data_IF_881719220870
#
_entry.id   IF_881719220870
#
_cell.length_a   1.000
_cell.length_b   1.000
_cell.length_c   1.000
_cell.angle_alpha   90.00
_cell.angle_beta   90.00
_cell.angle_gamma   90.00
#
_symmetry.space_group_name_H-M   'P 1'
#
loop_
_entity.id
_entity.type
_entity.pdbx_description
1 polymer ?
#
# COMPACT_ATOMS: atom_id res chain seq x y z
N UNK A 1 5.13 -20.85 0.89
CA UNK A 1 4.15 -20.06 1.88
C UNK A 1 2.63 -19.90 1.47
N UNK A 2 1.67 -19.90 1.29
CA UNK A 2 0.33 -18.84 1.17
C UNK A 2 0.26 -18.21 1.59
N UNK A 3 0.67 -16.66 2.05
CA UNK A 3 -0.06 -15.60 2.57
C UNK A 3 -0.88 -14.74 2.11
N UNK A 4 -2.12 -14.47 3.30
CA UNK A 4 -3.06 -14.07 2.27
C UNK A 4 -3.12 -12.75 3.46
N UNK A 5 -3.12 -11.10 2.66
CA UNK A 5 -3.69 -10.24 3.11
C UNK A 5 -4.55 -9.42 3.03
N UNK A 6 -5.58 -9.42 3.49
CA UNK A 6 -7.02 -8.82 3.95
C UNK A 6 -6.20 -7.19 4.34
N UNK A 7 -7.37 -6.03 3.32
CA UNK A 7 -7.61 -4.69 3.20
C UNK A 7 -7.93 -4.57 5.10
N UNK A 8 -7.67 -3.73 5.45
CA UNK A 8 -7.83 -3.32 7.02
C UNK A 8 -7.57 -1.66 6.83
N UNK A 9 -8.78 -0.81 7.42
CA UNK A 9 -7.73 0.61 7.97
C UNK A 9 -6.51 1.01 8.32
N UNK A 10 -5.66 2.44 7.84
CA UNK A 10 -4.89 2.18 8.25
C UNK A 10 -5.18 3.51 10.16
N UNK A 11 -4.81 3.17 10.96
CA UNK A 11 -5.29 4.70 11.72
C UNK A 11 -4.84 5.88 11.28
N UNK A 12 -3.90 6.17 9.81
CA UNK A 12 -3.63 7.55 9.28
C UNK A 12 -5.23 7.41 8.84
N UNK A 13 -5.75 6.93 7.89
CA UNK A 13 -6.93 6.37 7.31
C UNK A 13 -7.85 7.30 8.00
N UNK A 14 -8.28 6.63 9.30
CA UNK A 14 -9.35 6.95 10.68
C UNK A 14 -9.23 8.23 10.62
N UNK A 15 -7.77 8.88 11.57
CA UNK A 15 -7.60 10.74 11.43
C UNK A 15 -8.06 11.21 9.98
N UNK A 16 -7.98 11.07 8.88
CA UNK A 16 -8.28 11.99 8.03
C UNK A 16 -9.50 11.71 7.71
N UNK A 17 -10.38 11.06 7.64
CA UNK A 17 -11.45 10.89 7.55
C UNK A 17 -12.10 11.59 9.35
N UNK A 18 -11.42 11.27 9.93
CA UNK A 18 -12.33 12.21 11.26
C UNK A 18 -12.33 13.52 11.24
N UNK A 19 -10.74 14.04 11.03
CA UNK A 19 -10.85 15.27 11.20
C UNK A 19 -11.81 15.74 10.14
N UNK A 20 -11.81 15.69 8.67
CA UNK A 20 -13.15 16.13 7.53
C UNK A 20 -14.65 16.41 8.19
N UNK A 21 -14.75 15.05 9.23
CA UNK A 21 -16.14 15.16 9.84
C UNK A 21 -16.08 16.12 10.54
N UNK A 22 -14.87 16.28 12.21
CA UNK A 22 -15.22 17.16 12.60
C UNK A 22 -15.37 18.81 12.04
N UNK A 23 -14.59 18.73 10.97
CA UNK A 23 -14.65 20.16 10.43
C UNK A 23 -15.59 20.90 9.42
N UNK A 24 -16.00 19.42 8.87
CA UNK A 24 -17.52 19.74 8.14
C UNK A 24 -18.50 20.23 9.48
N UNK A 25 -18.42 19.68 10.65
CA UNK A 25 -19.51 20.00 11.76
C UNK A 25 -19.63 21.10 12.07
N UNK A 26 -18.15 21.60 12.47
CA UNK A 26 -17.96 22.92 12.92
C UNK A 26 -18.14 24.22 12.16
N UNK A 27 -17.94 23.82 10.64
CA UNK A 27 -18.63 24.56 9.76
C UNK A 27 -19.95 25.35 9.86
N UNK A 28 -20.76 24.12 9.78
CA UNK A 28 -22.27 24.19 10.07
C UNK A 28 -22.43 24.29 11.07
N UNK A 29 -22.15 24.54 12.22
CA UNK A 29 -22.26 24.59 13.38
C UNK A 29 -22.12 26.56 13.98
N UNK A 30 -21.48 26.95 12.93
CA UNK A 30 -20.57 28.89 13.06
C UNK A 30 -22.01 28.74 12.82
N UNK A 31 -22.31 30.78 13.17
CA UNK A 31 -23.09 31.37 11.91
C UNK A 31 -22.31 31.81 10.91
N UNK A 32 -21.84 31.20 9.80
CA UNK A 32 -21.77 31.51 8.45
C UNK A 32 -22.51 31.42 7.47
N UNK A 33 -21.86 32.36 6.54
CA UNK A 33 -23.19 32.50 5.13
C UNK A 33 -23.52 30.83 4.50
N UNK A 34 -24.87 30.98 4.30
CA UNK A 34 -25.47 29.64 3.65
C UNK A 34 -24.42 29.04 2.45
N UNK A 35 -23.71 29.36 1.87
CA UNK A 35 -22.74 28.86 1.22
C UNK A 35 -21.37 28.14 1.79
N UNK A 36 -21.40 28.92 3.33
CA UNK A 36 -19.98 28.04 4.05
C UNK A 36 -20.98 26.82 4.70
N UNK A 37 -22.25 26.73 5.31
CA UNK A 37 -23.07 25.43 5.95
C UNK A 37 -23.06 24.51 4.74
N UNK A 38 -23.31 24.73 3.55
CA UNK A 38 -23.83 24.14 2.03
C UNK A 38 -22.60 23.39 2.17
N UNK A 39 -21.26 23.99 1.72
CA UNK A 39 -19.83 23.48 1.85
C UNK A 39 -19.22 22.31 3.08
N UNK A 40 -20.08 22.70 4.56
CA UNK A 40 -19.88 21.97 5.19
C UNK A 40 -20.47 21.02 5.40
N UNK A 41 -21.52 20.60 5.01
CA UNK A 41 -22.18 19.46 5.00
C UNK A 41 -21.43 18.66 3.44
N UNK A 42 -21.40 19.25 2.86
CA UNK A 42 -20.34 17.97 1.63
C UNK A 42 -18.76 18.03 2.40
N UNK A 43 -18.39 18.55 2.87
CA UNK A 43 -17.11 17.98 3.74
C UNK A 43 -17.14 17.03 4.65
N UNK A 44 -18.29 16.92 5.56
CA UNK A 44 -19.35 16.39 6.47
C UNK A 44 -19.21 14.80 5.88
N UNK A 45 -19.84 14.68 4.50
CA UNK A 45 -20.65 13.76 3.86
C UNK A 45 -19.16 13.07 3.32
N UNK A 46 -17.91 13.55 2.32
CA UNK A 46 -17.23 13.34 1.97
C UNK A 46 -16.04 12.62 2.79
N UNK A 47 -16.00 13.10 4.03
CA UNK A 47 -15.45 12.59 5.54
C UNK A 47 -15.75 11.20 5.68
N UNK A 48 -17.32 11.11 6.06
CA UNK A 48 -18.11 9.96 6.25
C UNK A 48 -17.88 8.78 4.82
N UNK A 49 -17.79 9.53 3.60
CA UNK A 49 -17.34 8.12 2.74
C UNK A 49 -15.92 7.67 2.82
N UNK A 50 -15.34 8.47 2.84
CA UNK A 50 -13.35 8.39 3.01
C UNK A 50 -13.31 7.03 4.02
N UNK A 51 -14.30 7.85 5.46
CA UNK A 51 -14.29 6.73 6.53
C UNK A 51 -14.74 4.96 5.96
N UNK A 52 -15.43 4.97 5.14
CA UNK A 52 -15.93 3.57 5.13
C UNK A 52 -14.84 3.00 3.67
N UNK A 53 -14.57 3.91 2.59
CA UNK A 53 -13.77 3.53 1.49
C UNK A 53 -12.18 3.85 1.82
N UNK A 54 -11.26 4.13 2.75
CA UNK A 54 -10.29 4.21 2.79
C UNK A 54 -9.94 3.21 4.22
N UNK A 55 -8.96 1.86 3.27
CA UNK A 55 -8.40 0.89 3.70
C UNK A 55 -6.86 0.52 2.61
N UNK A 56 -5.90 1.08 3.66
CA UNK A 56 -4.63 1.44 3.00
C UNK A 56 -4.19 0.40 3.57
N UNK A 57 -4.25 -0.10 4.74
CA UNK A 57 -3.12 -1.22 5.29
C UNK A 57 -3.55 -2.71 4.96
N UNK A 58 -2.60 -3.46 5.25
CA UNK A 58 -3.07 -5.06 4.48
C UNK A 58 -2.66 -5.90 6.19
N UNK A 59 -3.32 -6.48 6.19
CA UNK A 59 -3.50 -7.18 7.77
C UNK A 59 -3.52 -8.42 7.22
N UNK A 60 -2.34 -9.50 7.86
CA UNK A 60 -2.09 -11.09 7.53
C UNK A 60 -3.05 -11.76 8.35
N UNK A 61 -4.07 -12.19 7.74
CA UNK A 61 -5.00 -13.26 7.81
C UNK A 61 -4.70 -14.32 9.19
N UNK A 62 -3.08 -14.51 9.24
CA UNK A 62 -2.92 -15.82 10.12
C UNK A 62 -1.79 -15.49 11.15
N UNK A 63 -0.81 -14.01 11.02
CA UNK A 63 -0.16 -13.68 12.43
C UNK A 63 -1.33 -12.34 12.71
N UNK A 64 -2.22 -11.65 11.94
CA UNK A 64 -3.20 -10.93 12.53
C UNK A 64 -2.06 -9.52 12.73
N UNK A 65 -0.65 -9.17 11.99
CA UNK A 65 -0.13 -8.02 12.10
C UNK A 65 -0.48 -7.42 11.33
N UNK A 66 -0.01 -6.46 11.14
CA UNK A 66 -0.17 -5.50 10.11
C UNK A 66 1.09 -5.00 9.06
N UNK A 67 0.70 -4.38 7.86
CA UNK A 67 1.94 -4.27 7.00
C UNK A 67 1.08 -3.48 5.86
N UNK A 68 2.38 -2.77 5.66
CA UNK A 68 2.20 -1.04 4.41
C UNK A 68 2.91 -1.82 3.00
N UNK A 69 1.62 -1.78 2.40
CA UNK A 69 2.07 -2.35 1.18
C UNK A 69 2.84 -0.88 0.01
N UNK A 70 3.51 -1.53 -1.00
CA UNK A 70 4.45 -0.62 -1.85
C UNK A 70 3.88 -1.68 -2.86
N UNK A 71 3.99 -1.25 -4.08
CA UNK A 71 3.89 -2.02 -5.60
C UNK A 71 4.53 -1.55 -6.49
N UNK A 72 5.81 -1.85 -6.48
CA UNK A 72 6.70 -1.77 -7.89
C UNK A 72 6.78 -2.14 -9.30
N UNK A 73 6.65 -1.77 -10.16
CA UNK A 73 6.75 -2.60 -11.39
C UNK A 73 8.15 -2.38 -12.69
N UNK A 74 8.62 -3.40 -13.04
CA UNK A 74 9.18 -3.49 -13.59
C UNK A 74 9.25 -4.73 -15.66
N UNK A 75 10.13 -4.26 -16.21
CA UNK A 75 10.01 -5.07 -17.24
C UNK A 75 10.49 -6.70 -17.13
N UNK A 76 9.68 -7.16 -18.19
CA UNK A 76 9.48 -8.79 -18.00
C UNK A 76 10.61 -9.40 -18.28
N UNK A 77 11.45 -8.29 -18.86
CA UNK A 77 13.22 -9.21 -19.08
C UNK A 77 13.83 -8.99 -17.69
N UNK A 78 13.73 -8.44 -17.14
CA UNK A 78 13.95 -8.15 -15.59
C UNK A 78 13.97 -9.40 -14.48
N UNK A 79 12.87 -9.75 -14.61
CA UNK A 79 12.20 -11.31 -14.09
C UNK A 79 13.45 -12.54 -13.58
N UNK A 80 14.18 -12.70 -14.40
CA UNK A 80 15.14 -13.71 -14.02
C UNK A 80 16.26 -13.09 -12.84
N UNK A 81 16.65 -11.52 -12.95
CA UNK A 81 17.89 -10.48 -12.37
C UNK A 81 16.70 -10.27 -11.20
N UNK A 82 15.41 -10.94 -10.43
CA UNK A 82 14.72 -10.23 -9.86
C UNK A 82 14.20 -11.49 -8.96
N UNK A 83 13.96 -12.63 -9.43
CA UNK A 83 14.16 -13.66 -8.49
C UNK A 83 15.04 -13.95 -7.79
N UNK A 84 16.26 -14.04 -8.74
CA UNK A 84 17.71 -13.80 -8.26
C UNK A 84 17.93 -12.82 -7.14
N UNK A 85 17.80 -11.83 -7.39
CA UNK A 85 18.21 -11.25 -6.13
C UNK A 85 17.18 -11.26 -4.96
N UNK A 86 15.92 -11.75 -4.94
CA UNK A 86 14.93 -12.03 -4.10
C UNK A 86 15.49 -13.50 -3.13
N UNK A 87 16.10 -14.17 -3.97
CA UNK A 87 16.47 -15.47 -3.25
C UNK A 87 17.75 -15.21 -2.77
N UNK A 88 19.13 -14.61 -3.25
CA UNK A 88 20.33 -14.80 -3.03
C UNK A 88 20.32 -13.21 -1.79
N UNK A 89 20.23 -11.99 -2.42
CA UNK A 89 20.81 -10.82 -1.67
C UNK A 89 19.99 -9.20 -2.33
N UNK A 90 18.51 -9.15 -1.28
CA UNK A 90 18.00 -8.07 -2.11
C UNK A 90 18.24 -6.91 -1.82
N UNK A 91 19.89 -6.56 -1.25
CA UNK A 91 20.18 -5.10 -1.14
C UNK A 91 21.14 -5.12 -1.98
N UNK A 92 21.39 -5.90 -2.63
CA UNK A 92 22.31 -5.65 -4.43
C UNK A 92 21.79 -5.36 -5.47
N UNK A 93 20.21 -5.62 -5.36
CA UNK A 93 19.60 -5.23 -6.90
C UNK A 93 19.25 -3.73 -6.43
N UNK A 94 19.22 -2.44 -7.61
CA UNK A 94 18.37 -1.26 -7.38
C UNK A 94 16.65 -1.54 -7.78
N UNK A 95 16.31 -1.45 -7.06
CA UNK A 95 14.98 -1.32 -6.86
C UNK A 95 14.13 -0.31 -7.18
N UNK A 96 14.95 0.88 -7.77
CA UNK A 96 13.71 1.83 -8.67
C UNK A 96 13.28 1.94 -10.06
N UNK A 97 12.10 1.89 -9.77
CA UNK A 97 10.87 1.83 -11.09
C UNK A 97 11.64 2.18 -12.24
N UNK A 98 11.09 2.22 -13.66
CA UNK A 98 11.99 2.59 -14.50
C UNK A 98 10.85 2.59 -15.57
N UNK A 99 10.59 4.28 -15.87
CA UNK A 99 8.98 4.40 -15.83
C UNK A 99 8.04 3.63 -17.20
N UNK A 100 8.59 2.92 -18.07
CA UNK A 100 7.95 2.56 -19.14
C UNK A 100 7.72 1.01 -18.98
N UNK A 101 7.88 0.30 -18.32
CA UNK A 101 8.23 -1.46 -17.99
C UNK A 101 6.74 -1.97 -17.36
N UNK A 102 5.79 -2.24 -17.63
CA UNK A 102 5.08 -3.15 -16.67
C UNK A 102 4.53 -4.75 -17.03
N UNK A 103 5.68 -5.24 -17.23
CA UNK A 103 5.70 -6.74 -17.51
C UNK A 103 5.58 -7.80 -16.06
N UNK A 104 5.94 -7.05 -14.85
CA UNK A 104 6.04 -7.75 -13.48
C UNK A 104 5.84 -6.03 -12.51
N UNK A 105 4.88 -7.30 -11.70
CA UNK A 105 4.53 -6.33 -10.82
C UNK A 105 4.78 -7.22 -9.35
N UNK A 106 5.63 -6.32 -8.54
CA UNK A 106 6.05 -6.65 -7.03
C UNK A 106 5.07 -6.46 -6.45
N UNK A 107 4.26 -6.89 -5.25
CA UNK A 107 3.81 -6.39 -4.06
C UNK A 107 4.38 -6.97 -2.93
N UNK A 108 4.73 -5.64 -2.22
CA UNK A 108 5.96 -5.38 -1.08
C UNK A 108 4.85 -5.53 0.41
N UNK A 109 5.46 -6.24 1.26
CA UNK A 109 4.60 -5.84 2.22
C UNK A 109 5.23 -5.84 3.48
N UNK A 110 5.57 -4.61 4.15
CA UNK A 110 6.45 -4.45 4.96
C UNK A 110 5.60 -4.27 6.06
N UNK A 111 6.68 -4.20 7.69
CA UNK A 111 6.27 -3.64 8.66
C UNK A 111 7.76 -3.53 9.78
N UNK A 112 8.03 -2.15 9.58
CA UNK A 112 9.40 -1.62 10.78
C UNK A 112 9.14 -1.75 12.52
N UNK A 113 8.36 -1.86 12.46
CA UNK A 113 8.06 -2.14 13.78
C UNK A 113 8.88 -4.24 14.21
N UNK A 114 8.44 -4.75 13.08
CA UNK A 114 8.94 -6.58 13.26
C UNK A 114 9.57 -6.80 12.27
N UNK A 115 10.54 -5.53 11.95
CA UNK A 115 11.53 -5.59 10.94
C UNK A 115 11.68 -6.60 9.93
N UNK A 116 10.16 -7.10 9.51
CA UNK A 116 9.85 -7.96 8.16
C UNK A 116 9.58 -7.68 7.16
N UNK A 117 9.61 -8.04 5.84
CA UNK A 117 9.00 -7.75 4.38
C UNK A 117 8.60 -9.20 3.86
N UNK A 118 7.84 -8.76 3.22
CA UNK A 118 6.95 -10.14 2.53
C UNK A 118 6.65 -9.67 1.35
N UNK A 119 7.74 -10.63 0.13
CA UNK A 119 7.32 -9.97 -1.20
C UNK A 119 6.95 -10.63 -1.93
N UNK A 120 5.74 -10.54 -3.43
CA UNK A 120 5.43 -11.69 -4.39
C UNK A 120 5.72 -10.62 -5.69
N UNK A 121 6.20 -11.94 -6.36
CA UNK A 121 6.34 -11.44 -8.03
C UNK A 121 4.87 -11.68 -8.61
N UNK A 122 4.17 -11.21 -9.83
CA UNK A 122 3.54 -11.49 -10.44
C UNK A 122 3.94 -10.78 -11.66
N UNK A 123 3.42 -11.86 -12.70
CA UNK A 123 3.53 -11.59 -13.98
C UNK A 123 2.72 -11.15 -15.25
N UNK A 124 2.69 -10.00 -15.90
CA UNK A 124 1.50 -9.40 -16.42
C UNK A 124 1.44 -10.31 -17.82
N UNK A 125 0.45 -11.35 -17.61
CA UNK A 125 -0.10 -12.05 -18.65
C UNK A 125 -1.19 -11.48 -19.59
N UNK A 126 -1.50 -11.30 -20.39
CA UNK A 126 -2.34 -10.38 -20.73
C UNK A 126 -3.84 -10.23 -20.52
N UNK A 127 -4.59 -9.29 -19.96
CA UNK A 127 -5.54 -9.05 -18.74
C UNK A 127 -5.47 -9.13 -17.51
N UNK A 128 -4.08 -9.95 -17.05
CA UNK A 128 -4.07 -10.33 -15.61
C UNK A 128 -2.48 -10.52 -15.09
N UNK A 129 -2.86 -9.49 -14.20
CA UNK A 129 -1.19 -10.63 -13.43
C UNK A 129 -1.38 -11.20 -12.53
N UNK A 130 -0.43 -12.64 -12.92
CA UNK A 130 -0.89 -13.72 -12.41
C UNK A 130 0.48 -13.80 -11.21
N UNK A 131 0.63 -14.31 -10.32
CA UNK A 131 1.56 -15.12 -9.06
C UNK A 131 3.04 -15.27 -10.00
N UNK A 132 4.24 -15.08 -9.95
CA UNK A 132 4.75 -16.03 -11.04
C UNK A 132 5.99 -16.27 -10.22
N UNK A 133 6.13 -16.21 -8.90
CA UNK A 133 7.02 -16.42 -7.21
C UNK A 133 6.37 -17.04 -6.23
N UNK A 134 6.72 -17.68 -5.59
CA UNK A 134 6.66 -18.34 -3.98
C UNK A 134 6.70 -16.57 -3.10
N UNK A 135 6.11 -16.67 -2.20
CA UNK A 135 6.14 -15.06 -1.16
C UNK A 135 7.69 -15.58 -0.26
N UNK A 136 8.22 -14.34 -0.76
CA UNK A 136 10.06 -14.23 0.12
C UNK A 136 9.42 -13.51 1.48
N UNK A 137 10.50 -14.22 2.06
CA UNK A 137 9.88 -13.33 3.67
C UNK A 137 11.63 -12.74 3.80
N UNK A 138 12.13 -11.59 3.93
CA UNK A 138 13.12 -10.49 4.42
C UNK A 138 13.10 -10.20 5.09
N UNK A 139 13.95 -10.07 6.01
CA UNK A 139 15.10 -8.78 6.97
C UNK A 139 14.39 -7.55 6.41
N UNK A 140 14.33 -6.35 7.37
CA UNK A 140 13.98 -4.90 6.52
C UNK A 140 15.07 -4.76 6.36
N UNK A 141 16.34 -4.98 7.46
CA UNK A 141 17.51 -4.52 7.01
C UNK A 141 18.43 -4.44 5.89
N UNK A 142 17.85 -5.97 5.60
CA UNK A 142 18.73 -7.12 4.22
C UNK A 142 17.75 -6.43 2.77
N UNK A 143 17.10 -5.57 2.89
CA UNK A 143 16.06 -5.16 1.96
C UNK A 143 16.13 -4.16 0.87
N UNK A 144 17.56 -3.37 1.08
CA UNK A 144 18.32 -2.22 0.61
C UNK A 144 17.23 -1.07 0.55
N UNK A 145 16.77 -0.63 -1.05
CA UNK A 145 15.83 0.33 -1.48
C UNK A 145 14.77 -0.36 -1.78
N UNK A 146 14.28 -1.50 -1.60
CA UNK A 146 12.97 -2.09 -1.73
C UNK A 146 12.16 -1.63 -1.38
N UNK A 147 12.05 -1.03 0.09
CA UNK A 147 11.12 -0.26 0.77
C UNK A 147 10.82 1.24 0.33
N UNK A 148 11.65 1.81 0.13
CA UNK A 148 11.93 3.07 -0.81
C UNK A 148 10.71 3.30 -1.05
N UNK A 149 9.98 4.66 -1.38
CA UNK A 149 8.90 5.41 -2.56
C UNK A 149 9.56 6.04 -2.61
N UNK A 150 9.90 6.12 -4.00
CA UNK A 150 10.61 7.46 -4.21
C UNK A 150 9.87 8.84 -4.67
#
# INVERSE_FOLDING_TARGET
MEKKFSRVRSTRDTVLSAVLIIAGIACVATPTPISVNILGCFITLFGLVLMFMLKSERKDTDTGLRYREITKYFSSDKKADILKALETDPASFNWSETDSAEGIKLDIYYNKSRGTVFVQCAQYIPYEYIPCSDWYELPLDHTGNLTIQD
#
